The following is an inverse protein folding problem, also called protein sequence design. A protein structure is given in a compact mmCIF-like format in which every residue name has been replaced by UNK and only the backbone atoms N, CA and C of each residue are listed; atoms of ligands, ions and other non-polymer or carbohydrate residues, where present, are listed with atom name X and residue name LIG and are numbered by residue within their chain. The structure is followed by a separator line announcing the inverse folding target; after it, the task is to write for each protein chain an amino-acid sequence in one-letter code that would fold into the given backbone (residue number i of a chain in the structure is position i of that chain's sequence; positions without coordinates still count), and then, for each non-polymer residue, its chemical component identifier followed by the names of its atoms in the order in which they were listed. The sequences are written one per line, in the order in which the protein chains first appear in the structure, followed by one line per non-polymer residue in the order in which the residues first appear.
data_IF_552974624117
#
_entry.id   IF_552974624117
#
_cell.length_a   1.000
_cell.length_b   1.000
_cell.length_c   1.000
_cell.angle_alpha   90.00
_cell.angle_beta   90.00
_cell.angle_gamma   90.00
#
_symmetry.space_group_name_H-M   'P 1'
#
loop_
_entity.id
_entity.type
_entity.pdbx_description
1 polymer ?
#
# COMPACT_ATOMS: atom_id res chain seq x y z
N UNK A 1 9.99 5.08 14.10
CA UNK A 1 10.26 6.57 13.17
C UNK A 1 11.67 6.01 12.80
N UNK A 2 12.14 6.58 11.74
CA UNK A 2 13.41 6.33 11.11
C UNK A 2 13.34 6.86 9.59
N UNK A 3 14.48 6.95 8.74
CA UNK A 3 14.62 6.73 7.48
C UNK A 3 14.77 5.55 7.06
N UNK A 4 14.45 4.78 5.94
CA UNK A 4 14.46 3.50 5.60
C UNK A 4 14.72 3.68 4.01
N UNK A 5 15.67 2.72 3.38
CA UNK A 5 16.19 2.32 2.41
C UNK A 5 15.31 1.13 1.79
N UNK A 6 14.50 1.06 1.02
CA UNK A 6 13.90 0.37 0.49
C UNK A 6 14.13 -0.55 -1.20
N UNK A 7 15.09 -1.47 -1.17
CA UNK A 7 15.38 -2.06 -2.22
C UNK A 7 13.69 -2.19 -3.27
N UNK A 8 14.22 -2.46 -4.79
CA UNK A 8 13.57 -2.39 -6.17
C UNK A 8 12.30 -4.12 -5.61
N UNK A 9 11.14 -3.93 -6.02
CA UNK A 9 10.33 -5.20 -5.82
C UNK A 9 9.85 -4.99 -7.08
N UNK A 10 9.21 -6.52 -7.67
CA UNK A 10 7.31 -6.18 -8.73
C UNK A 10 6.55 -6.61 -7.53
N UNK A 11 5.53 -6.14 -8.29
CA UNK A 11 4.57 -6.04 -7.43
C UNK A 11 2.80 -6.23 -8.46
N UNK A 12 1.64 -6.79 -7.99
CA UNK A 12 0.88 -6.82 -9.00
C UNK A 12 0.24 -5.76 -8.27
N UNK A 13 -0.97 -4.89 -9.58
CA UNK A 13 -1.38 -3.93 -8.87
C UNK A 13 -2.77 -4.10 -9.26
N UNK A 14 -3.91 -3.56 -9.15
CA UNK A 14 -5.04 -3.49 -9.32
C UNK A 14 -5.62 -1.81 -9.13
N UNK A 15 -5.72 -0.82 -9.81
CA UNK A 15 -5.99 0.61 -9.39
C UNK A 15 -7.59 0.58 -9.37
N UNK A 16 -8.71 1.08 -8.78
CA UNK A 16 -9.37 1.92 -8.56
C UNK A 16 -9.09 3.39 -8.15
N UNK A 17 -10.58 4.08 -8.42
CA UNK A 17 -11.27 5.08 -7.71
C UNK A 17 -12.11 4.66 -6.60
N UNK A 18 -11.85 5.59 -5.56
CA UNK A 18 -12.75 5.26 -3.82
C UNK A 18 -13.06 6.10 -3.17
N UNK A 19 -14.46 6.35 -2.18
CA UNK A 19 -14.34 7.36 -1.61
C UNK A 19 -13.59 6.69 -0.64
N UNK A 20 -13.47 7.98 0.10
CA UNK A 20 -12.59 7.21 1.29
C UNK A 20 -13.02 6.92 2.23
N UNK A 21 -14.30 6.81 2.77
CA UNK A 21 -15.41 5.91 3.64
C UNK A 21 -15.34 4.82 2.87
N UNK A 22 -14.93 4.19 1.92
CA UNK A 22 -15.14 2.81 1.33
C UNK A 22 -13.52 2.17 1.02
N UNK A 23 -12.86 2.85 1.48
CA UNK A 23 -11.07 2.87 1.25
C UNK A 23 -11.12 1.32 2.02
N UNK A 24 -11.16 1.15 3.36
CA UNK A 24 -10.78 0.05 3.71
C UNK A 24 -11.62 -1.17 3.51
N UNK A 25 -12.92 -1.24 2.98
CA UNK A 25 -13.27 -2.38 2.51
C UNK A 25 -13.48 -2.88 1.28
N UNK A 26 -12.58 -1.69 0.19
CA UNK A 26 -12.31 -2.32 -1.11
C UNK A 26 -11.17 -3.27 -0.87
N UNK A 27 -10.10 -2.14 0.04
CA UNK A 27 -8.81 -2.45 0.01
C UNK A 27 -8.86 -4.37 0.69
N UNK A 28 -9.50 -4.44 1.60
CA UNK A 28 -10.26 -5.86 2.18
C UNK A 28 -10.79 -7.38 1.01
N UNK A 29 -11.44 -6.41 0.07
CA UNK A 29 -12.00 -7.55 -1.05
C UNK A 29 -10.85 -7.67 -1.82
N UNK A 30 -10.12 -6.51 -2.43
CA UNK A 30 -8.86 -6.51 -3.65
C UNK A 30 -7.73 -7.10 -3.47
N UNK A 31 -7.47 -7.53 -1.89
CA UNK A 31 -6.65 -7.91 -1.42
C UNK A 31 -6.50 -9.88 -1.59
N UNK A 32 -7.64 -10.45 -1.06
CA UNK A 32 -8.04 -11.34 -1.67
C UNK A 32 -7.70 -11.76 -3.46
N UNK A 33 -8.49 -11.16 -3.89
CA UNK A 33 -8.64 -11.04 -5.34
C UNK A 33 -7.58 -11.09 -6.28
N UNK A 34 -6.21 -10.31 -5.49
CA UNK A 34 -4.63 -10.46 -6.08
C UNK A 34 -4.11 -11.82 -5.64
N UNK A 35 -4.46 -12.34 -4.29
CA UNK A 35 -4.10 -13.54 -4.27
C UNK A 35 -4.51 -14.63 -4.77
N UNK A 36 -5.40 -15.16 -5.21
CA UNK A 36 -6.51 -15.97 -6.38
C UNK A 36 -5.77 -15.79 -7.72
N UNK A 37 -5.81 -14.73 -8.04
CA UNK A 37 -4.96 -14.30 -9.24
C UNK A 37 -3.66 -14.97 -9.33
N UNK A 38 -2.45 -14.72 -8.69
CA UNK A 38 -1.16 -15.16 -8.13
C UNK A 38 -1.65 -16.36 -8.29
N UNK A 39 -2.17 -17.22 -7.20
CA UNK A 39 -2.42 -18.53 -7.00
C UNK A 39 -2.70 -19.43 -8.32
N UNK A 40 -3.81 -18.72 -8.64
CA UNK A 40 -4.35 -19.49 -10.65
C UNK A 40 -3.12 -19.58 -11.31
N UNK A 41 -1.99 -18.60 -11.32
CA UNK A 41 -1.03 -18.02 -12.61
C UNK A 41 0.47 -19.09 -12.10
N UNK A 42 0.05 -19.36 -10.60
CA UNK A 42 1.47 -20.26 -10.05
C UNK A 42 2.59 -18.59 -9.71
N UNK A 43 2.41 -17.63 -9.67
CA UNK A 43 3.31 -16.14 -9.03
C UNK A 43 3.28 -16.62 -8.02
N UNK A 44 4.39 -16.44 -7.90
CA UNK A 44 5.57 -16.81 -5.89
C UNK A 44 5.41 -15.13 -5.37
N UNK A 45 4.36 -15.12 -4.26
CA UNK A 45 4.30 -14.06 -3.24
C UNK A 45 5.50 -13.91 -2.53
N UNK A 46 6.43 -12.34 -2.38
CA UNK A 46 7.41 -12.43 -2.05
C UNK A 46 7.32 -11.04 -0.51
N UNK A 47 6.13 -10.82 -0.23
CA UNK A 47 5.89 -9.60 0.72
C UNK A 47 4.21 -9.75 1.04
N UNK A 48 4.16 -8.76 1.80
CA UNK A 48 2.74 -8.61 2.61
C UNK A 48 2.02 -7.60 1.27
N UNK A 49 0.68 -7.65 0.69
CA UNK A 49 -0.05 -6.44 0.52
C UNK A 49 0.21 -5.30 1.02
N UNK A 50 0.54 -3.85 -0.30
CA UNK A 50 0.08 -2.67 0.14
C UNK A 50 -0.77 -1.96 -0.27
N UNK A 51 -0.85 -0.46 -0.02
CA UNK A 51 -1.43 0.33 -1.09
C UNK A 51 -0.69 1.61 -1.59
N UNK A 52 -0.91 1.66 -2.90
CA UNK A 52 -0.34 3.15 -3.22
C UNK A 52 -1.16 4.08 -3.31
N UNK A 53 -1.20 5.16 -3.05
CA UNK A 53 -2.24 6.21 -3.00
C UNK A 53 -1.37 7.49 -4.49
N UNK A 54 -2.33 6.80 -5.24
CA UNK A 54 -1.81 7.96 -6.58
C UNK A 54 -2.38 9.48 -6.44
N UNK A 55 -3.99 9.63 -5.96
CA UNK A 55 -3.92 11.11 -5.67
C UNK A 55 -5.31 10.86 -4.51
N UNK A 56 -5.28 12.14 -3.83
CA UNK A 56 -6.31 11.95 -3.23
C UNK A 56 -7.01 13.35 -3.54
N UNK A 57 -8.42 13.43 -3.11
CA UNK A 57 -9.25 14.91 -2.99
C UNK A 57 -10.03 14.43 -1.92
N UNK A 58 -9.30 15.45 -0.79
CA UNK A 58 -10.16 15.68 0.26
C UNK A 58 -11.17 16.86 0.20
N UNK A 59 -11.65 17.10 -0.56
CA UNK A 59 -12.97 18.36 -0.63
C UNK A 59 -13.96 17.03 -1.52
N UNK A 60 -13.47 16.43 -2.35
CA UNK A 60 -14.36 15.20 -3.14
C UNK A 60 -14.81 13.54 -2.32
N UNK A 61 -13.68 13.52 -1.13
CA UNK A 61 -13.53 12.45 -0.20
C UNK A 61 -13.06 11.18 -1.49
N UNK A 62 -12.56 11.06 -2.52
CA UNK A 62 -12.51 10.49 -3.49
C UNK A 62 -11.07 10.01 -3.39
N UNK A 63 -10.29 8.97 -3.21
CA UNK A 63 -8.50 9.10 -3.87
C UNK A 63 -8.90 7.75 -5.05
N UNK A 64 -7.77 7.80 -6.12
CA UNK A 64 -7.43 7.04 -6.71
C UNK A 64 -5.91 6.11 -5.92
N UNK A 65 -6.47 4.74 -5.53
CA UNK A 65 -5.46 4.06 -5.09
C UNK A 65 -5.33 2.77 -6.10
N UNK A 66 -3.84 2.11 -5.94
CA UNK A 66 -3.03 0.81 -6.34
C UNK A 66 -3.48 0.18 -5.25
N UNK A 67 -4.00 -1.43 -5.08
CA UNK A 67 -4.19 -2.16 -4.04
C UNK A 67 -3.35 -3.10 -4.71
N UNK A 68 -1.39 -3.42 -3.98
CA UNK A 68 -0.52 -4.11 -4.72
C UNK A 68 -0.14 -5.33 -3.71
N UNK A 69 0.48 -6.33 -4.57
CA UNK A 69 0.80 -7.66 -3.94
C UNK A 69 2.05 -8.18 -4.60
N UNK A 70 3.35 -8.04 -3.30
CA UNK A 70 4.67 -8.31 -3.53
C UNK A 70 4.73 -9.43 -4.49
N UNK A 71 5.60 -9.36 -5.65
CA UNK A 71 5.77 -10.96 -6.41
C UNK A 71 7.67 -10.97 -6.35
N UNK A 72 7.97 -12.42 -5.95
CA UNK A 72 9.39 -12.58 -6.72
C UNK A 72 10.02 -12.45 -8.14
N UNK A 73 9.11 -12.37 -9.29
CA UNK A 73 9.54 -11.97 -10.34
C UNK A 73 8.54 -10.96 -11.04
N UNK A 74 9.28 -10.44 -12.14
CA UNK A 74 8.74 -9.78 -13.01
C UNK A 74 7.75 -10.98 -14.03
N UNK A 75 6.67 -10.24 -14.50
CA UNK A 75 5.75 -11.29 -15.24
C UNK A 75 4.99 -10.15 -16.26
N UNK A 76 4.38 -10.95 -17.18
CA UNK A 76 3.66 -9.90 -18.08
C UNK A 76 1.79 -10.16 -18.26
N UNK A 77 1.36 -9.25 -18.15
CA UNK A 77 -0.37 -9.87 -18.42
C UNK A 77 -0.93 -9.06 -19.28
N UNK A 78 -1.75 -9.94 -20.21
CA UNK A 78 -2.39 -9.91 -21.35
C UNK A 78 -3.12 -8.02 -21.02
N UNK A 79 -2.46 -7.72 -22.36
CA UNK A 79 -3.24 -6.47 -22.79
C UNK A 79 -5.20 -6.18 -22.44
N UNK A 80 -5.37 -4.93 -22.11
CA UNK A 80 -6.52 -4.72 -21.25
C UNK A 80 -6.67 -5.84 -19.46
N UNK A 81 -5.78 -6.45 -19.12
CA UNK A 81 -5.99 -6.85 -17.91
C UNK A 81 -6.18 -6.10 -16.95
N UNK A 82 -6.79 -6.21 -15.97
CA UNK A 82 -6.76 -5.06 -14.87
C UNK A 82 -6.49 -4.88 -13.30
N UNK A 83 -5.39 -6.30 -13.41
CA UNK A 83 -4.24 -6.29 -12.63
C UNK A 83 -3.44 -6.66 -13.40
N UNK A 84 -1.76 -5.83 -13.55
CA UNK A 84 -1.08 -5.46 -14.19
C UNK A 84 0.52 -5.36 -13.05
N UNK A 85 1.55 -6.20 -13.71
CA UNK A 85 2.60 -6.29 -12.77
C UNK A 85 3.35 -4.52 -13.15
N UNK A 86 4.15 -4.24 -12.06
CA UNK A 86 4.83 -3.24 -12.10
C UNK A 86 6.04 -3.26 -10.67
N UNK A 87 6.76 -2.25 -10.69
CA UNK A 87 7.88 -2.48 -10.61
C UNK A 87 7.94 -0.89 -9.45
N UNK A 88 8.60 -1.28 -8.39
CA UNK A 88 9.12 0.27 -7.14
C UNK A 88 10.16 0.27 -7.20
N UNK A 89 11.15 1.61 -7.87
CA UNK A 89 12.59 1.34 -7.70
C UNK A 89 13.07 1.50 -6.12
N UNK A 90 14.17 0.87 -5.62
CA UNK A 90 14.44 1.24 -4.35
C UNK A 90 14.94 3.10 -3.97
N UNK A 91 14.32 3.02 -2.55
CA UNK A 91 14.23 4.50 -2.34
C UNK A 91 14.79 4.08 -1.31
N UNK A 92 14.72 5.65 -0.67
CA UNK A 92 14.86 6.15 1.00
C UNK A 92 13.66 6.72 1.48
N UNK A 93 13.13 6.13 2.80
CA UNK A 93 11.54 6.62 3.18
C UNK A 93 11.37 6.59 4.88
N UNK A 94 10.91 7.11 5.07
CA UNK A 94 10.27 7.82 6.87
C UNK A 94 9.20 6.44 6.57
N UNK A 95 9.00 5.67 8.01
CA UNK A 95 8.26 4.92 7.88
C UNK A 95 7.33 4.85 9.28
N UNK A 96 6.22 5.43 9.59
CA UNK A 96 5.47 5.53 11.20
C UNK A 96 4.71 3.81 10.89
N UNK A 97 4.56 3.40 12.22
CA UNK A 97 3.95 1.98 12.42
C UNK A 97 2.45 2.35 13.45
N UNK A 98 1.20 1.80 12.82
CA UNK A 98 0.23 1.98 13.49
C UNK A 98 0.02 0.70 14.20
N UNK A 99 0.14 0.03 15.38
CA UNK A 99 -0.90 -1.16 15.93
C UNK A 99 -1.96 -0.36 16.49
N UNK A 100 -3.13 -1.45 15.82
CA UNK A 100 -4.60 -1.36 16.30
C UNK A 100 -5.45 -1.03 15.03
N UNK A 101 -6.48 -0.45 14.96
CA UNK A 101 -7.73 -0.27 13.70
C UNK A 101 -6.84 1.01 12.98
N UNK A 102 -7.82 1.17 12.18
CA UNK A 102 -7.53 2.02 10.55
C UNK A 102 -7.84 3.85 11.83
N UNK A 103 -8.60 3.87 13.23
CA UNK A 103 -9.28 5.06 12.99
C UNK A 103 -8.03 6.06 13.55
N UNK A 104 -6.73 5.61 13.86
CA UNK A 104 -5.74 6.50 13.69
C UNK A 104 -5.02 7.01 12.82
N UNK A 105 -5.54 6.44 11.78
CA UNK A 105 -4.60 6.34 10.41
C UNK A 105 -4.34 7.88 9.88
N UNK A 106 -5.00 8.75 9.98
CA UNK A 106 -4.80 10.36 10.00
C UNK A 106 -3.49 10.63 10.66
N UNK A 107 -3.45 10.40 11.90
CA UNK A 107 -2.66 10.66 13.03
C UNK A 107 -1.37 10.07 12.82
N UNK A 108 -1.14 9.05 12.17
CA UNK A 108 0.00 8.27 11.50
C UNK A 108 0.60 8.95 10.50
N UNK A 109 -0.26 8.93 9.87
CA UNK A 109 0.12 10.08 8.31
C UNK A 109 0.58 11.19 8.45
N UNK A 110 0.12 12.37 9.67
CA UNK A 110 0.59 13.81 10.27
C UNK A 110 1.90 13.10 10.96
N UNK A 111 2.09 12.16 11.89
CA UNK A 111 3.49 11.45 12.46
C UNK A 111 4.74 11.55 11.38
N UNK A 112 4.18 10.89 10.64
CA UNK A 112 5.44 10.96 9.12
C UNK A 112 5.79 12.04 8.18
N UNK A 113 4.66 13.06 7.80
CA UNK A 113 5.09 14.10 7.33
C UNK A 113 5.79 15.04 8.35
N UNK A 114 4.85 15.31 10.00
CA UNK A 114 5.58 16.60 10.68
C UNK A 114 7.18 15.83 10.78
N UNK A 115 7.37 14.52 10.84
CA UNK A 115 9.00 14.17 11.06
C UNK A 115 9.91 14.58 10.00
N UNK A 116 9.39 14.50 8.37
CA UNK A 116 9.68 15.15 7.27
C UNK A 116 9.83 16.41 7.28
N UNK A 117 9.26 16.90 7.83
CA UNK A 117 9.18 18.59 7.97
C UNK A 117 10.22 18.90 9.15
N UNK A 118 10.24 18.18 9.96
CA UNK A 118 10.93 18.92 10.91
C UNK A 118 12.58 18.11 11.06
N UNK A 119 12.92 17.23 10.37
CA UNK A 119 14.09 17.40 9.85
C UNK A 119 14.47 17.59 8.54
N UNK A 120 13.50 18.38 7.68
CA UNK A 120 14.23 19.27 6.62
C UNK A 120 14.56 18.30 5.45
N UNK A 121 13.89 16.96 5.78
CA UNK A 121 13.73 16.03 4.64
C UNK A 121 12.78 16.53 3.08
N UNK A 122 13.48 16.58 2.39
CA UNK A 122 13.18 16.51 1.00
C UNK A 122 12.01 15.91 0.76
N UNK A 123 9.99 15.91 0.62
CA UNK A 123 9.71 14.54 -0.25
C UNK A 123 10.16 15.27 -1.24
N UNK A 124 10.40 14.20 -2.21
CA UNK A 124 10.58 13.52 -3.15
C UNK A 124 9.52 13.26 -4.07
N UNK A 125 9.04 13.90 -4.69
CA UNK A 125 7.49 13.94 -5.73
C UNK A 125 7.21 12.55 -6.13
N UNK A 126 8.50 12.23 -7.14
CA UNK A 126 7.77 10.92 -7.16
C UNK A 126 8.14 9.65 -6.58
N UNK A 127 8.38 9.85 -5.87
CA UNK A 127 8.16 8.78 -4.46
C UNK A 127 6.35 8.66 -4.03
N UNK A 128 5.61 7.32 -4.33
CA UNK A 128 4.30 7.20 -3.81
C UNK A 128 4.13 7.21 -2.01
N UNK A 129 3.06 7.43 -1.54
CA UNK A 129 2.49 7.04 -0.13
C UNK A 129 1.64 5.72 -0.31
N UNK A 130 2.86 5.13 0.59
CA UNK A 130 2.18 3.96 0.95
C UNK A 130 1.74 3.32 2.23
N UNK A 131 0.79 2.21 2.29
CA UNK A 131 0.46 1.81 3.07
C UNK A 131 0.61 0.14 3.59
N UNK A 132 1.62 -0.24 4.28
CA UNK A 132 1.38 -2.02 3.65
C UNK A 132 0.96 -2.64 5.31
N UNK A 133 0.54 -3.29 4.37
CA UNK A 133 -0.24 -4.20 6.23
C UNK A 133 0.47 -5.24 6.10
N UNK A 134 1.03 -5.39 7.52
CA UNK A 134 1.66 -6.09 7.83
C UNK A 134 0.94 -7.04 9.00
N UNK A 135 -0.25 -7.18 9.03
CA UNK A 135 -1.14 -7.58 10.34
C UNK A 135 -2.47 -7.02 10.03
N UNK A 136 -3.87 -7.50 9.19
CA UNK A 136 -4.58 -6.87 8.91
C UNK A 136 -5.67 -8.27 8.98
N UNK A 137 -6.94 -7.77 8.72
CA UNK A 137 -8.18 -8.66 8.98
C UNK A 137 -8.09 -9.83 7.75
N UNK A 138 -7.37 -9.56 6.66
CA UNK A 138 -7.31 -10.95 5.68
C UNK A 138 -6.06 -11.84 6.43
N UNK A 139 -5.31 -11.31 7.78
CA UNK A 139 -5.13 -12.55 8.48
C UNK A 139 -5.72 -13.08 9.14
N UNK A 140 -7.14 -13.10 9.04
CA UNK A 140 -8.03 -13.12 10.30
C UNK A 140 -7.63 -12.67 11.89
N UNK A 141 -7.15 -11.65 11.96
CA UNK A 141 -7.05 -10.95 13.33
C UNK A 141 -8.01 -9.97 13.78
N UNK A 142 -7.87 -9.88 14.60
CA UNK A 142 -8.93 -8.83 15.56
C UNK A 142 -8.22 -7.66 15.60
N UNK A 143 -9.00 -6.23 15.50
CA UNK A 143 -8.57 -5.08 14.97
C UNK A 143 -7.51 -4.77 15.56
N UNK A 144 -7.42 -4.92 17.23
CA UNK A 144 -6.75 -4.66 18.46
C UNK A 144 -4.76 -5.04 17.73
N UNK A 145 -5.42 -6.56 16.83
CA UNK A 145 -3.55 -6.98 16.46
C UNK A 145 -3.40 -6.65 14.92
N UNK A 146 -3.94 -5.98 14.50
CA UNK A 146 -3.37 -5.06 13.35
C UNK A 146 -2.05 -4.24 13.07
N UNK A 147 -1.36 -3.91 12.42
CA UNK A 147 0.10 -3.50 11.98
C UNK A 147 0.02 -3.04 10.66
N UNK A 148 0.16 -1.69 10.62
CA UNK A 148 0.39 -1.20 9.27
C UNK A 148 1.74 -0.34 9.35
N UNK A 149 2.29 0.05 8.28
CA UNK A 149 3.13 0.63 7.56
C UNK A 149 3.19 2.14 7.05
N UNK A 150 3.05 3.03 7.33
CA UNK A 150 3.48 4.22 6.59
C UNK A 150 4.47 4.76 6.29
#
# INVERSE_FOLDING_TARGET
KGVFYKKCCYFLKHTINTKLARLNYNVKILIPYLINFSNQNQIAISGKPFVIYNSIDENKEISNISVCLPIKKRIFTSSGSDIICSELIGYTSVKTILNGDYSHRKTAWKKAKDFINKNRETEERAIPLLEVYNKSANDGLSPSKWQTTF
#
